data_IF_766593412887
#
_entry.id   IF_766593412887
#
_cell.length_a   1.000
_cell.length_b   1.000
_cell.length_c   1.000
_cell.angle_alpha   90.00
_cell.angle_beta   90.00
_cell.angle_gamma   90.00
#
_symmetry.space_group_name_H-M   'P 1'
#
loop_
_entity.id
_entity.type
_entity.pdbx_description
1 polymer ?
#
# COMPACT_ATOMS: atom_id res chain seq x y z
N UNK A 1 66.14 22.11 -5.04
CA UNK A 1 64.85 21.98 -4.33
C UNK A 1 64.62 20.89 -5.47
N UNK A 2 64.44 19.72 -5.37
CA UNK A 2 64.01 18.68 -5.93
C UNK A 2 63.08 18.51 -7.07
N UNK A 3 62.55 18.70 -8.75
CA UNK A 3 61.71 18.19 -9.31
C UNK A 3 60.72 17.27 -8.85
N UNK A 4 61.44 16.07 -8.17
CA UNK A 4 60.42 15.27 -7.84
C UNK A 4 59.17 15.40 -6.42
N UNK A 5 60.32 16.17 -5.94
CA UNK A 5 59.18 16.75 -4.51
C UNK A 5 57.99 17.43 -4.70
N UNK A 6 58.10 18.15 -6.07
CA UNK A 6 57.03 18.91 -6.34
C UNK A 6 56.00 18.00 -7.60
N UNK A 7 56.43 17.06 -7.85
CA UNK A 7 55.18 16.20 -8.73
C UNK A 7 54.64 15.41 -7.66
N UNK A 8 55.44 14.89 -6.21
CA UNK A 8 54.26 14.31 -5.65
C UNK A 8 53.84 14.90 -4.53
N UNK A 9 54.09 16.17 -4.17
CA UNK A 9 53.26 17.45 -3.45
C UNK A 9 51.75 17.62 -4.67
N UNK A 10 51.85 17.51 -6.14
CA UNK A 10 50.75 18.00 -6.73
C UNK A 10 49.97 16.18 -6.79
N UNK A 11 50.63 15.03 -6.45
CA UNK A 11 49.99 14.09 -6.39
C UNK A 11 49.50 13.59 -5.58
N UNK A 12 49.66 13.78 -3.94
CA UNK A 12 49.00 14.14 -2.96
C UNK A 12 47.72 14.93 -2.65
N UNK A 13 47.78 16.17 -3.52
CA UNK A 13 46.41 17.14 -4.05
C UNK A 13 45.02 16.65 -4.06
N UNK A 14 45.35 16.00 -5.06
CA UNK A 14 45.03 15.25 -5.94
C UNK A 14 44.21 14.08 -5.65
N UNK A 15 44.07 13.23 -4.55
CA UNK A 15 43.99 12.93 -3.80
C UNK A 15 42.50 13.31 -2.51
N UNK A 16 43.22 14.21 -2.34
CA UNK A 16 41.75 14.96 -1.63
C UNK A 16 40.81 16.01 -1.94
N UNK A 17 40.27 15.11 -3.28
CA UNK A 17 39.28 15.65 -3.96
C UNK A 17 38.22 14.57 -3.53
N UNK A 18 37.90 15.09 -2.27
CA UNK A 18 36.85 14.17 -1.04
C UNK A 18 35.53 14.26 -2.84
N UNK A 19 35.23 13.29 -3.15
CA UNK A 19 33.85 12.94 -3.10
C UNK A 19 32.92 13.52 -2.17
N UNK A 20 32.09 14.98 -2.70
CA UNK A 20 30.64 15.65 -1.90
C UNK A 20 30.15 14.23 -1.74
N UNK A 21 29.70 13.51 -0.70
CA UNK A 21 28.72 13.13 -0.21
C UNK A 21 27.41 14.05 -0.18
N UNK A 22 26.54 14.26 -1.67
CA UNK A 22 25.51 14.57 -1.45
C UNK A 22 24.55 14.14 -0.67
N UNK A 23 24.50 14.58 0.82
CA UNK A 23 23.38 14.62 1.31
C UNK A 23 21.90 14.30 0.59
N UNK A 24 21.77 13.40 0.55
CA UNK A 24 20.21 13.04 -0.36
C UNK A 24 19.54 13.65 1.20
N UNK A 25 18.46 14.69 1.10
CA UNK A 25 17.83 15.01 1.80
C UNK A 25 16.69 13.45 1.88
N UNK A 26 16.25 13.25 2.63
CA UNK A 26 15.43 12.26 2.71
C UNK A 26 13.63 12.52 2.30
N UNK A 27 13.00 12.18 1.01
CA UNK A 27 12.28 11.95 0.30
C UNK A 27 10.80 11.67 1.43
N UNK A 28 10.71 12.45 1.86
CA UNK A 28 9.11 12.28 2.66
C UNK A 28 8.10 12.10 1.74
N UNK A 29 7.74 10.80 1.82
CA UNK A 29 6.53 10.13 1.52
C UNK A 29 5.16 11.03 2.19
N UNK A 30 4.34 11.21 0.99
CA UNK A 30 3.05 11.42 0.79
C UNK A 30 2.40 10.78 1.42
N UNK A 31 1.52 11.04 2.51
CA UNK A 31 0.55 10.34 2.91
C UNK A 31 -0.27 9.49 1.74
N UNK A 32 -0.84 8.22 1.90
CA UNK A 32 -1.52 7.88 0.63
C UNK A 32 -3.14 8.07 0.77
N UNK A 33 -3.44 8.73 0.11
CA UNK A 33 -5.31 8.90 -0.05
C UNK A 33 -5.60 7.33 -0.49
N UNK A 34 -6.23 7.19 0.07
CA UNK A 34 -7.07 5.81 -0.16
C UNK A 34 -8.79 6.49 -0.72
N UNK A 35 -9.32 7.85 0.02
CA UNK A 35 -10.54 8.27 -0.04
C UNK A 35 -11.15 7.97 -1.73
N UNK A 36 -12.60 7.29 -2.13
CA UNK A 36 -13.14 7.43 -3.23
C UNK A 36 -13.68 5.85 -2.91
N UNK A 37 -14.52 5.92 -3.77
CA UNK A 37 -15.30 4.14 -4.29
C UNK A 37 -14.06 3.45 -4.68
N UNK A 38 -14.44 2.41 -4.70
CA UNK A 38 -13.61 1.04 -4.68
C UNK A 38 -14.35 -0.14 -5.38
N UNK A 39 -14.21 -0.79 -6.41
CA UNK A 39 -14.38 -1.48 -7.04
C UNK A 39 -13.60 -3.29 -6.96
N UNK A 40 -13.62 -4.42 -7.10
CA UNK A 40 -13.28 -5.51 -6.89
C UNK A 40 -12.90 -5.75 -8.49
N UNK A 41 -11.51 -6.08 -9.08
CA UNK A 41 -11.14 -6.30 -10.24
C UNK A 41 -10.48 -7.40 -10.45
N UNK A 42 -10.03 -8.00 -9.51
CA UNK A 42 -9.38 -9.52 -9.42
C UNK A 42 -10.03 -9.80 -7.62
N UNK A 43 -9.86 -11.40 -7.72
CA UNK A 43 -10.14 -12.03 -6.57
C UNK A 43 -9.47 -13.16 -6.80
N UNK A 44 -8.45 -13.73 -5.68
CA UNK A 44 -8.33 -15.24 -5.45
C UNK A 44 -8.28 -15.92 -4.09
N UNK A 45 -8.30 -16.81 -3.91
CA UNK A 45 -8.66 -17.91 -3.04
C UNK A 45 -7.23 -18.53 -3.02
N UNK A 46 -6.64 -19.03 -1.98
CA UNK A 46 -5.58 -19.85 -2.07
C UNK A 46 -4.50 -19.40 -3.06
N UNK A 47 -4.24 -18.28 -3.94
CA UNK A 47 -3.56 -18.38 -5.29
C UNK A 47 -4.73 -18.94 -6.44
N UNK A 48 -5.65 -19.69 -6.33
CA UNK A 48 -6.35 -19.70 -7.55
C UNK A 48 -7.43 -18.73 -7.33
N UNK A 49 -7.39 -18.21 -8.77
CA UNK A 49 -8.19 -16.91 -9.49
C UNK A 49 -9.85 -17.47 -9.50
N UNK A 50 -10.72 -16.86 -8.60
CA UNK A 50 -11.73 -17.01 -8.65
C UNK A 50 -13.02 -15.58 -8.82
N UNK A 51 -11.98 -14.41 -9.84
CA UNK A 51 -13.21 -13.29 -10.53
C UNK A 51 -14.06 -13.20 -10.30
N UNK A 52 -14.16 -14.98 -11.71
CA UNK A 52 -15.39 -15.51 -12.61
C UNK A 52 -16.68 -16.37 -11.94
N UNK A 53 -15.71 -16.86 -10.29
CA UNK A 53 -16.78 -17.68 -9.86
C UNK A 53 -18.00 -16.77 -9.12
N UNK A 54 -18.32 -15.79 -8.91
CA UNK A 54 -18.24 -14.94 -8.39
C UNK A 54 -18.88 -13.53 -9.00
N UNK A 55 -20.20 -12.87 -8.61
CA UNK A 55 -20.53 -11.65 -9.31
C UNK A 55 -19.65 -10.50 -8.38
N UNK A 56 -18.73 -9.95 -8.54
CA UNK A 56 -18.17 -9.22 -7.72
C UNK A 56 -18.30 -7.75 -8.37
N UNK A 57 -19.37 -7.45 -9.49
CA UNK A 57 -19.56 -6.26 -10.19
C UNK A 57 -20.27 -5.53 -9.57
N UNK A 58 -21.03 -5.52 -8.70
CA UNK A 58 -21.90 -4.72 -7.94
C UNK A 58 -21.45 -4.37 -6.40
N UNK A 59 -20.44 -5.28 -5.93
CA UNK A 59 -19.44 -4.49 -4.56
C UNK A 59 -18.79 -3.02 -4.83
N UNK A 60 -19.41 -2.86 -3.37
CA UNK A 60 -18.29 -1.33 -3.61
C UNK A 60 -17.87 -0.97 -2.24
N UNK A 61 -16.96 -0.47 -2.05
CA UNK A 61 -16.46 -0.10 -0.48
C UNK A 61 -15.82 1.58 -0.86
N UNK A 62 -16.28 2.52 -0.07
CA UNK A 62 -15.88 3.85 -0.30
C UNK A 62 -15.39 4.10 1.16
N UNK A 63 -13.94 4.73 0.80
CA UNK A 63 -13.24 5.04 2.01
C UNK A 63 -13.58 6.89 1.78
N UNK A 64 -13.83 7.35 3.17
CA UNK A 64 -14.10 9.48 3.13
C UNK A 64 -12.50 9.97 3.64
N UNK A 65 -12.96 10.86 3.61
CA UNK A 65 -11.57 11.59 4.35
C UNK A 65 -11.45 11.60 5.71
N UNK A 66 -12.66 11.06 6.71
CA UNK A 66 -13.23 11.15 7.37
C UNK A 66 -12.78 10.18 8.64
N UNK A 67 -11.88 9.23 7.75
CA UNK A 67 -11.70 7.47 8.43
C UNK A 67 -13.05 6.86 8.61
N UNK A 68 -13.71 6.89 7.87
CA UNK A 68 -15.41 6.05 7.49
C UNK A 68 -15.33 5.42 6.31
N UNK A 69 -15.67 3.98 6.37
CA UNK A 69 -15.97 4.00 5.26
C UNK A 69 -17.54 3.37 4.81
N UNK A 70 -17.72 3.20 3.80
CA UNK A 70 -19.49 2.46 3.65
C UNK A 70 -18.96 1.39 2.70
N UNK A 71 -19.74 0.13 2.71
CA UNK A 71 -20.29 -0.78 2.08
C UNK A 71 -21.65 -1.34 1.35
N UNK A 72 -21.61 -1.24 0.14
CA UNK A 72 -22.96 -1.34 -1.19
C UNK A 72 -22.34 -2.49 -1.31
N UNK A 73 -23.55 -3.43 -1.66
CA UNK A 73 -23.86 -4.86 -2.18
C UNK A 73 -22.54 -5.98 -1.88
N UNK A 74 -22.86 -5.98 -0.15
CA UNK A 74 -22.40 -6.78 0.78
C UNK A 74 -21.38 -8.08 0.22
N UNK A 75 -20.42 -8.57 0.17
CA UNK A 75 -19.93 -10.06 0.04
C UNK A 75 -19.53 -10.50 0.70
N UNK A 76 -18.91 -12.16 0.76
CA UNK A 76 -17.74 -12.20 1.70
C UNK A 76 -16.60 -11.70 1.76
N UNK A 77 -16.30 -10.69 2.61
CA UNK A 77 -15.33 -9.96 2.73
C UNK A 77 -14.69 -9.64 4.64
N UNK A 78 -13.95 -8.49 4.37
CA UNK A 78 -13.40 -8.63 6.23
C UNK A 78 -14.36 -8.05 6.87
N UNK A 79 -15.19 -7.20 6.38
CA UNK A 79 -16.45 -6.69 7.41
C UNK A 79 -17.57 -6.48 6.77
N UNK A 80 -18.46 -6.17 7.16
CA UNK A 80 -20.13 -6.90 6.92
C UNK A 80 -21.20 -5.79 6.75
N UNK A 81 -20.12 -4.40 7.49
CA UNK A 81 -21.36 -3.46 8.08
C UNK A 81 -20.38 -2.01 7.62
N UNK A 82 -20.99 -1.19 7.74
CA UNK A 82 -19.95 0.16 7.51
C UNK A 82 -19.58 0.60 8.81
N UNK A 83 -18.26 1.44 8.81
CA UNK A 83 -17.46 1.67 10.54
C UNK A 83 -16.80 2.77 9.77
N UNK A 84 -15.88 2.70 10.79
CA UNK A 84 -14.10 3.31 10.55
C UNK A 84 -13.16 2.46 9.79
N UNK A 85 -12.32 3.17 9.82
CA UNK A 85 -11.04 2.52 9.27
C UNK A 85 -9.32 3.17 9.76
N UNK A 86 -8.37 3.07 9.38
CA UNK A 86 -7.32 3.81 9.93
C UNK A 86 -6.10 2.44 9.63
N UNK A 87 -4.89 3.71 9.04
CA UNK A 87 -3.74 3.17 8.27
C UNK A 87 -3.12 2.78 9.23
N UNK A 88 -2.11 1.59 9.54
CA UNK A 88 -0.62 1.88 10.88
C UNK A 88 0.22 3.27 10.64
N UNK A 89 0.57 3.25 9.52
CA UNK A 89 1.28 4.72 8.51
C UNK A 89 0.21 5.24 7.32
N UNK A 90 0.36 6.39 7.14
CA UNK A 90 -0.19 7.25 6.49
C UNK A 90 0.85 7.35 5.14
N UNK A 91 1.99 7.25 5.32
CA UNK A 91 2.88 7.23 4.18
C UNK A 91 3.24 5.78 3.58
N UNK A 92 3.46 4.66 4.72
CA UNK A 92 3.66 3.94 4.36
C UNK A 92 2.97 2.58 4.85
N UNK A 93 1.63 2.35 4.54
CA UNK A 93 0.46 1.38 5.02
C UNK A 93 0.91 -0.11 4.22
N UNK A 94 1.35 -0.75 5.81
CA UNK A 94 1.03 -1.97 5.47
C UNK A 94 0.03 -3.09 6.07
N UNK A 95 -0.84 -1.98 7.08
CA UNK A 95 -1.91 -2.49 7.67
C UNK A 95 -3.66 -1.66 7.59
N UNK A 96 -4.47 -2.77 7.25
CA UNK A 96 -5.62 -1.46 7.28
C UNK A 96 -6.04 -1.97 8.12
N UNK A 97 -6.69 -1.33 9.74
CA UNK A 97 -7.47 -1.50 10.67
C UNK A 97 -9.19 -1.13 10.47
N UNK A 98 -10.23 -1.93 10.15
CA UNK A 98 -11.40 -1.32 10.09
C UNK A 98 -12.44 -2.34 11.57
N UNK A 99 -13.48 -1.29 12.11
CA UNK A 99 -14.27 -1.36 12.87
C UNK A 99 -15.74 -1.00 12.37
N UNK A 100 -16.06 -1.89 12.24
CA UNK A 100 -17.22 -2.43 11.80
C UNK A 100 -18.47 -1.44 12.75
N UNK A 101 -19.54 -0.91 12.80
CA UNK A 101 -20.66 -0.53 14.06
C UNK A 101 -20.87 -1.16 14.63
N UNK A 102 -20.79 -1.49 15.82
CA UNK A 102 -21.48 -2.97 16.81
C UNK A 102 -20.67 -3.72 16.47
N UNK A 103 -19.58 -3.89 15.81
CA UNK A 103 -18.72 -5.10 15.54
C UNK A 103 -17.21 -5.40 16.43
N UNK A 104 -16.36 -5.91 15.84
CA UNK A 104 -15.11 -6.60 16.58
C UNK A 104 -14.15 -5.89 15.80
N UNK A 105 -13.26 -5.36 15.87
CA UNK A 105 -12.06 -4.97 15.48
C UNK A 105 -11.23 -5.98 14.23
N UNK A 106 -11.40 -5.70 13.22
CA UNK A 106 -10.73 -6.69 12.03
C UNK A 106 -9.33 -6.04 11.15
N UNK A 107 -8.09 -6.46 11.06
CA UNK A 107 -7.06 -5.73 10.47
C UNK A 107 -6.69 -6.54 9.49
N UNK A 108 -6.07 -6.17 8.40
CA UNK A 108 -5.46 -7.06 7.20
C UNK A 108 -4.58 -6.39 6.82
N UNK A 109 -3.91 -7.29 6.11
CA UNK A 109 -2.18 -7.02 5.68
C UNK A 109 -3.20 -6.26 4.27
N UNK A 110 -2.47 -4.87 4.00
CA UNK A 110 -2.67 -3.64 2.97
C UNK A 110 -1.64 -3.30 2.21
N UNK A 111 -1.96 -3.50 0.87
CA UNK A 111 -0.88 -3.02 -0.10
C UNK A 111 -1.64 -1.70 -1.22
N UNK A 112 -0.74 -1.20 -1.75
CA UNK A 112 -1.06 -0.24 -2.44
C UNK A 112 -0.18 0.11 -3.91
N UNK A 113 -0.66 -1.10 -4.78
CA UNK A 113 0.63 -1.23 -5.78
C UNK A 113 -0.38 -0.10 -6.87
N UNK A 114 0.93 0.32 -8.05
CA UNK A 114 0.54 1.17 -9.06
C UNK A 114 0.75 -0.49 -10.62
N UNK A 115 -0.03 -0.48 -11.19
CA UNK A 115 -0.46 -1.45 -11.93
C UNK A 115 -0.66 -1.03 -13.47
N UNK A 116 0.03 -0.76 -14.09
CA UNK A 116 -0.30 -0.23 -15.82
C UNK A 116 -0.27 1.37 -15.42
N UNK A 117 0.31 2.22 -14.57
CA UNK A 117 -0.34 3.17 -14.34
C UNK A 117 -1.26 3.59 -13.15
N UNK A 118 -2.54 2.74 -13.11
CA UNK A 118 -3.79 2.32 -12.23
C UNK A 118 -3.07 2.17 -10.83
N UNK A 119 -3.63 2.63 -10.04
CA UNK A 119 -3.09 2.74 -8.42
C UNK A 119 -4.90 1.97 -7.89
N UNK A 120 -3.81 0.77 -7.21
CA UNK A 120 -5.11 -0.47 -6.72
C UNK A 120 -4.85 -0.44 -5.47
N UNK A 121 -5.72 -0.71 -4.31
CA UNK A 121 -5.51 -1.74 -3.16
C UNK A 121 -5.42 -2.71 -3.19
N UNK A 122 -4.42 -3.73 -2.49
CA UNK A 122 -4.88 -5.22 -2.46
C UNK A 122 -4.98 -5.12 -1.02
N UNK A 123 -6.57 -6.33 -0.72
CA UNK A 123 -6.16 -6.66 0.75
C UNK A 123 -6.39 -8.31 0.68
N UNK A 124 -5.66 -8.69 1.70
CA UNK A 124 -5.42 -10.09 2.03
C UNK A 124 -6.14 -10.23 3.40
N UNK A 125 -7.08 -11.25 3.29
CA UNK A 125 -7.67 -11.79 4.86
C UNK A 125 -8.10 -13.50 4.68
N UNK A 126 -8.54 -13.52 5.56
CA UNK A 126 -8.69 -14.82 6.31
C UNK A 126 -10.01 -15.28 6.77
N UNK A 127 -10.82 -15.34 6.12
CA UNK A 127 -12.34 -16.23 7.06
C UNK A 127 -12.43 -17.09 7.21
N UNK A 128 -12.04 -17.29 8.95
CA UNK A 128 -12.89 -17.90 9.66
C UNK A 128 -11.61 -19.66 9.71
N UNK A 129 -11.74 -20.05 8.90
CA UNK A 129 -10.34 -21.04 8.67
C UNK A 129 -8.98 -20.68 8.17
N UNK A 130 -7.68 -20.71 9.01
CA UNK A 130 -6.32 -20.33 8.38
C UNK A 130 -6.05 -20.65 6.86
N UNK A 131 -6.54 -22.08 6.57
CA UNK A 131 -6.52 -22.53 5.39
C UNK A 131 -6.55 -21.55 4.05
N UNK A 132 -7.41 -20.68 4.84
CA UNK A 132 -8.18 -20.10 2.94
C UNK A 132 -8.31 -18.62 3.23
N UNK A 133 -6.74 -18.23 2.80
CA UNK A 133 -6.16 -17.05 2.33
C UNK A 133 -7.28 -16.00 0.80
N UNK A 134 -7.77 -15.72 1.03
CA UNK A 134 -8.74 -13.88 0.32
C UNK A 134 -7.63 -13.37 0.08
N UNK A 135 -7.51 -12.87 -1.44
CA UNK A 135 -6.53 -12.15 -1.93
C UNK A 135 -7.65 -10.81 -2.72
N UNK A 136 -8.24 -9.51 -2.26
CA UNK A 136 -8.86 -9.00 -3.31
C UNK A 136 -8.08 -7.83 -3.78
N UNK A 137 -8.36 -7.62 -4.80
CA UNK A 137 -7.38 -6.24 -5.91
C UNK A 137 -8.65 -5.61 -6.26
N UNK A 138 -8.58 -4.28 -5.93
CA UNK A 138 -9.55 -3.34 -5.85
C UNK A 138 -9.20 -1.80 -7.10
N UNK A 139 -9.84 -1.66 -7.78
CA UNK A 139 -9.32 -0.09 -8.28
C UNK A 139 -10.80 0.90 -7.90
N UNK A 140 -10.10 2.14 -8.24
CA UNK A 140 -10.52 3.42 -7.78
C UNK A 140 -11.89 3.23 -8.83
N UNK A 141 -12.85 3.91 -9.05
CA UNK A 141 -13.99 4.54 -9.70
C UNK A 141 -13.51 5.62 -10.03
N UNK A 142 -13.62 6.11 -11.40
CA UNK A 142 -13.25 7.45 -11.59
C UNK A 142 -14.91 8.42 -11.70
#
# INVERSE_FOLDING_TARGET
>A
MNRYMLIIACCIAWLFSSCKIEEIAPITEAPKNVSGSWKIVKATRNGTDITTAFDFTQFRIKFDSTESYTLTNTLPFLVNKNGKYKLDDPAYPFKLTMVPDGGSVVSTAFNYPTTAGIRQLSLTFVPGCELNSYIYTLEREN
#
